data_IF_173978403675
#
_entry.id   IF_173978403675
#
_cell.length_a   1.000
_cell.length_b   1.000
_cell.length_c   1.000
_cell.angle_alpha   90.00
_cell.angle_beta   90.00
_cell.angle_gamma   90.00
#
_symmetry.space_group_name_H-M   'P 1'
#
loop_
_entity.id
_entity.type
_entity.pdbx_description
1 polymer ?
#
# COMPACT_ATOMS: atom_id res chain seq x y z
N UNK A 1 -16.94 -19.52 -18.78
CA UNK A 1 -16.75 -20.22 -17.45
C UNK A 1 -15.70 -20.66 -17.64
N UNK A 2 -14.77 -20.76 -16.26
CA UNK A 2 -13.18 -20.59 -16.79
C UNK A 2 -12.97 -22.37 -16.30
N UNK A 3 -12.20 -23.02 -16.96
CA UNK A 3 -11.22 -24.07 -17.42
C UNK A 3 -10.91 -24.70 -16.05
N UNK A 4 -11.62 -25.71 -14.68
CA UNK A 4 -10.75 -26.49 -14.73
C UNK A 4 -9.20 -27.06 -14.51
N UNK A 5 -8.25 -26.66 -13.82
CA UNK A 5 -6.58 -27.34 -14.37
C UNK A 5 -7.27 -28.85 -14.07
N UNK A 6 -6.91 -29.66 -15.22
CA UNK A 6 -6.40 -30.97 -15.44
C UNK A 6 -4.80 -31.44 -15.43
N UNK A 7 -4.87 -33.31 -15.57
CA UNK A 7 -3.67 -33.52 -15.97
C UNK A 7 -2.66 -33.20 -16.97
N UNK A 8 -2.97 -33.14 -17.99
CA UNK A 8 -2.73 -32.35 -19.06
C UNK A 8 -1.78 -30.87 -18.98
N UNK A 9 -2.37 -30.10 -18.32
CA UNK A 9 -2.40 -28.79 -17.71
C UNK A 9 -1.16 -28.74 -16.86
N UNK A 10 -1.38 -29.61 -15.77
CA UNK A 10 -0.49 -29.75 -15.02
C UNK A 10 1.04 -30.14 -15.73
N UNK A 11 1.14 -31.21 -16.51
CA UNK A 11 1.81 -31.81 -17.33
C UNK A 11 2.97 -30.84 -17.80
N UNK A 12 1.89 -29.70 -18.73
CA UNK A 12 2.56 -28.59 -19.83
C UNK A 12 3.84 -27.61 -18.51
N UNK A 13 3.10 -27.21 -17.24
CA UNK A 13 3.46 -26.54 -16.75
C UNK A 13 4.88 -26.54 -16.07
N UNK A 14 4.34 -28.32 -15.29
CA UNK A 14 6.02 -28.80 -14.92
C UNK A 14 7.18 -29.15 -15.82
N UNK A 15 6.89 -29.57 -16.95
CA UNK A 15 7.48 -30.07 -18.17
C UNK A 15 8.51 -28.27 -18.39
N UNK A 16 7.63 -26.97 -18.21
CA UNK A 16 8.02 -25.67 -18.52
C UNK A 16 9.00 -25.27 -17.16
N UNK A 17 8.61 -25.36 -15.82
CA UNK A 17 9.05 -24.95 -14.57
C UNK A 17 10.23 -26.33 -13.87
N UNK A 18 9.91 -27.36 -14.30
CA UNK A 18 9.76 -28.63 -13.56
C UNK A 18 9.68 -28.05 -11.79
N UNK A 19 10.45 -28.33 -10.86
CA UNK A 19 10.43 -28.05 -9.28
C UNK A 19 9.90 -26.76 -9.37
N UNK A 20 10.38 -25.58 -9.92
CA UNK A 20 9.36 -24.67 -9.68
C UNK A 20 7.48 -24.57 -10.27
N UNK A 21 6.86 -25.38 -10.29
CA UNK A 21 5.68 -26.18 -10.60
C UNK A 21 4.88 -26.76 -9.27
N UNK A 22 4.24 -26.14 -8.49
CA UNK A 22 4.01 -26.72 -7.43
C UNK A 22 2.59 -27.08 -7.50
N UNK A 23 2.64 -28.29 -7.08
CA UNK A 23 1.14 -29.00 -7.35
C UNK A 23 0.80 -29.74 -5.86
N UNK A 24 1.34 -29.64 -4.90
CA UNK A 24 1.44 -30.37 -3.60
C UNK A 24 0.22 -29.46 -2.72
N UNK A 25 -0.44 -30.09 -2.21
CA UNK A 25 -1.69 -29.14 -1.43
C UNK A 25 -1.21 -28.24 0.07
N UNK A 26 0.43 -29.00 0.47
CA UNK A 26 1.21 -28.00 1.55
C UNK A 26 1.87 -26.67 1.11
N UNK A 27 2.45 -27.07 -0.17
CA UNK A 27 2.92 -25.56 -0.93
C UNK A 27 1.58 -24.99 -1.48
N UNK A 28 0.51 -25.44 -1.77
CA UNK A 28 -0.62 -24.46 -2.42
C UNK A 28 -1.58 -23.56 -1.19
N UNK A 29 -1.60 -23.92 -0.28
CA UNK A 29 -2.00 -23.86 1.60
C UNK A 29 -1.02 -22.77 1.93
N UNK A 30 0.04 -22.90 1.72
CA UNK A 30 0.72 -21.43 1.82
C UNK A 30 0.82 -20.20 1.26
N UNK A 31 0.35 -20.62 0.34
CA UNK A 31 -0.22 -19.70 -0.78
C UNK A 31 -1.70 -19.32 -0.69
N UNK A 32 -2.37 -19.33 0.07
CA UNK A 32 -4.16 -19.37 0.08
C UNK A 32 -4.65 -18.04 0.95
N UNK A 33 -3.61 -17.31 1.36
CA UNK A 33 -3.67 -16.22 1.92
C UNK A 33 -3.12 -14.84 1.74
N UNK A 34 -3.35 -13.91 2.02
CA UNK A 34 -2.51 -12.47 2.58
C UNK A 34 -2.99 -11.82 3.84
N UNK A 35 -2.37 -10.92 3.57
CA UNK A 35 -2.60 -10.03 5.23
C UNK A 35 -3.80 -9.54 5.60
N UNK A 36 -4.80 -9.75 5.10
CA UNK A 36 -6.13 -9.94 4.81
C UNK A 36 -6.69 -10.99 6.27
N UNK A 37 -7.71 -10.67 7.07
CA UNK A 37 -7.98 -11.33 8.04
C UNK A 37 -8.54 -12.73 7.79
N UNK A 38 -9.50 -12.94 7.01
CA UNK A 38 -10.65 -13.58 7.40
C UNK A 38 -10.36 -14.40 5.49
N UNK A 39 -9.39 -14.42 4.62
CA UNK A 39 -9.88 -14.61 3.17
C UNK A 39 -8.62 -15.37 2.90
N UNK A 40 -9.33 -16.78 2.52
CA UNK A 40 -8.59 -18.42 2.55
C UNK A 40 -8.79 -18.95 1.22
N UNK A 41 -8.32 -18.73 0.00
CA UNK A 41 -8.33 -19.23 -1.41
C UNK A 41 -7.33 -20.14 -2.04
N UNK A 42 -7.22 -21.42 -1.93
CA UNK A 42 -6.22 -22.06 -2.08
C UNK A 42 -6.41 -22.31 -3.74
N UNK A 43 -5.09 -22.01 -4.74
CA UNK A 43 -4.86 -22.40 -5.70
C UNK A 43 -4.61 -24.05 -6.41
N UNK A 44 -5.25 -23.94 -7.30
CA UNK A 44 -4.95 -25.41 -8.21
C UNK A 44 -3.42 -25.62 -8.60
N UNK A 45 -2.79 -24.82 -8.77
CA UNK A 45 -0.88 -24.98 -9.04
C UNK A 45 -0.68 -23.31 -8.47
N UNK A 46 0.57 -23.52 -7.99
CA UNK A 46 1.47 -21.91 -7.81
C UNK A 46 2.50 -22.42 -8.75
N UNK A 47 2.52 -21.28 -9.67
CA UNK A 47 4.00 -21.34 -10.77
C UNK A 47 4.78 -20.29 -10.38
N UNK A 48 6.03 -20.87 -10.58
CA UNK A 48 7.30 -19.56 -9.89
C UNK A 48 8.51 -19.22 -11.06
N UNK A 49 8.06 -18.25 -12.32
CA UNK A 49 8.71 -18.19 -13.18
C UNK A 49 9.96 -17.27 -12.61
N UNK A 50 11.17 -17.71 -13.58
CA UNK A 50 12.34 -16.72 -13.36
C UNK A 50 12.54 -15.95 -14.20
N UNK A 51 11.93 -15.76 -15.85
CA UNK A 51 11.78 -14.69 -16.75
C UNK A 51 11.03 -14.76 -17.12
N UNK A 52 10.59 -13.26 -18.30
CA UNK A 52 9.36 -12.84 -18.74
C UNK A 52 8.87 -14.12 -20.15
N UNK A 53 10.03 -15.05 -20.69
CA UNK A 53 9.69 -15.53 -21.49
C UNK A 53 8.74 -17.04 -20.70
N UNK A 54 8.89 -16.94 -19.73
CA UNK A 54 8.34 -18.35 -18.67
C UNK A 54 6.89 -18.00 -18.75
N UNK A 55 7.03 -16.60 -18.30
CA UNK A 55 5.53 -15.67 -18.01
C UNK A 55 4.29 -16.21 -19.13
N UNK A 56 5.43 -15.78 -20.72
CA UNK A 56 4.57 -15.64 -21.28
C UNK A 56 3.93 -16.29 -21.92
N UNK A 57 4.86 -17.50 -21.59
CA UNK A 57 4.60 -19.38 -22.24
C UNK A 57 3.12 -20.11 -21.31
N UNK A 58 3.62 -19.11 -20.18
CA UNK A 58 2.20 -19.70 -19.06
C UNK A 58 1.06 -18.62 -19.31
N UNK A 59 0.97 -17.80 -19.59
CA UNK A 59 -0.31 -17.06 -20.16
C UNK A 59 -0.78 -17.18 -20.94
N UNK A 60 0.46 -17.36 -22.06
CA UNK A 60 -0.43 -17.45 -23.52
C UNK A 60 -0.91 -19.07 -23.72
N UNK A 61 -0.83 -20.05 -22.61
CA UNK A 61 -1.25 -21.06 -22.12
C UNK A 61 -2.45 -20.95 -21.73
N UNK A 62 -2.75 -20.09 -20.83
CA UNK A 62 -4.19 -20.03 -20.00
C UNK A 62 -5.02 -19.47 -20.66
N UNK A 63 -4.80 -18.12 -21.22
CA UNK A 63 -5.36 -17.73 -22.73
C UNK A 63 -6.21 -18.53 -23.57
N UNK A 64 -4.98 -19.74 -24.57
CA UNK A 64 -5.44 -20.78 -25.06
C UNK A 64 -7.02 -21.20 -24.24
N UNK A 65 -6.71 -21.72 -23.30
CA UNK A 65 -7.42 -22.69 -22.32
C UNK A 65 -8.18 -22.21 -21.33
N UNK A 66 -8.66 -20.92 -21.62
CA UNK A 66 -9.55 -20.18 -20.47
C UNK A 66 -9.06 -20.35 -19.19
N UNK A 67 -7.85 -20.54 -18.71
CA UNK A 67 -7.66 -21.00 -16.79
C UNK A 67 -6.65 -19.83 -16.38
N UNK A 68 -7.94 -19.43 -15.33
CA UNK A 68 -7.72 -17.89 -14.32
C UNK A 68 -6.26 -17.87 -13.70
N UNK A 69 -5.79 -16.81 -13.71
CA UNK A 69 -4.36 -16.82 -13.52
C UNK A 69 -4.58 -15.47 -12.20
N UNK A 70 -4.20 -15.62 -11.16
CA UNK A 70 -3.57 -14.99 -10.18
C UNK A 70 -2.32 -14.49 -9.77
N UNK A 71 -2.17 -13.45 -9.81
CA UNK A 71 -0.70 -12.47 -9.95
C UNK A 71 0.08 -12.55 -8.89
N UNK A 72 0.74 -13.38 -7.82
CA UNK A 72 1.06 -13.01 -6.32
C UNK A 72 2.43 -12.21 -6.41
N UNK A 73 2.51 -11.22 -5.78
CA UNK A 73 3.92 -10.58 -5.16
C UNK A 73 4.54 -11.60 -3.56
N UNK A 74 4.70 -10.74 -2.86
CA UNK A 74 5.17 -11.13 -1.32
C UNK A 74 3.71 -11.59 -0.45
N UNK A 75 2.66 -11.41 -1.01
CA UNK A 75 0.93 -11.41 -0.52
C UNK A 75 1.08 -10.58 1.35
N UNK A 76 1.73 -9.34 1.02
CA UNK A 76 1.41 -8.49 1.95
C UNK A 76 0.42 -7.55 1.96
N UNK A 77 -0.54 -7.56 1.26
CA UNK A 77 -1.71 -6.81 0.58
C UNK A 77 -2.67 -6.94 2.05
N UNK A 78 -3.50 -6.20 2.04
CA UNK A 78 -4.62 -5.89 2.71
C UNK A 78 -5.77 -5.89 2.11
N UNK A 79 -6.19 -6.36 0.43
CA UNK A 79 -7.18 -6.20 -0.25
C UNK A 79 -7.82 -7.52 -0.27
N UNK A 80 -6.87 -8.35 -0.24
CA UNK A 80 -7.24 -9.47 -1.24
C UNK A 80 -7.13 -9.69 -2.13
N UNK A 81 -6.15 -8.91 -3.03
CA UNK A 81 -5.82 -8.37 -4.47
C UNK A 81 -5.47 -9.73 -5.23
N UNK A 82 -4.49 -10.69 -4.30
CA UNK A 82 -3.57 -11.78 -5.02
C UNK A 82 -4.24 -13.20 -4.33
N UNK A 83 -5.29 -13.36 -4.11
CA UNK A 83 -6.04 -14.03 -3.91
C UNK A 83 -6.78 -14.79 -4.77
N UNK A 84 -6.40 -16.28 -4.85
CA UNK A 84 -7.17 -16.67 -6.25
C UNK A 84 -8.36 -17.09 -6.17
N UNK A 85 -9.65 -16.15 -6.07
CA UNK A 85 -10.79 -16.91 -5.73
C UNK A 85 -11.98 -17.88 -7.03
N UNK A 86 -10.98 -17.94 -8.07
CA UNK A 86 -11.71 -18.96 -8.92
C UNK A 86 -10.49 -20.55 -9.08
N UNK A 87 -9.83 -20.40 -7.56
CA UNK A 87 -9.10 -21.04 -7.79
C UNK A 87 -7.83 -20.82 -9.04
N UNK A 88 -7.19 -22.02 -9.89
CA UNK A 88 -6.46 -21.53 -11.24
C UNK A 88 -4.95 -21.85 -11.27
N UNK A 89 -4.44 -20.96 -11.75
CA UNK A 89 -2.65 -20.67 -11.29
C UNK A 89 -2.96 -19.11 -10.60
N UNK A 90 -1.92 -19.30 -9.85
CA UNK A 90 -1.36 -18.52 -8.73
C UNK A 90 0.16 -18.28 -9.32
N UNK A 91 0.44 -16.61 -9.76
CA UNK A 91 2.03 -17.20 -10.45
C UNK A 91 2.41 -15.81 -9.42
N UNK A 92 3.77 -16.38 -8.76
CA UNK A 92 4.21 -15.69 -7.97
C UNK A 92 5.40 -15.08 -8.36
N UNK A 93 5.90 -13.82 -8.28
CA UNK A 93 6.90 -12.98 -8.67
C UNK A 93 8.30 -13.51 -7.99
N UNK A 94 8.22 -14.27 -6.74
CA UNK A 94 8.80 -14.59 -5.84
C UNK A 94 10.41 -14.63 -6.44
N UNK A 95 10.48 -15.79 -7.77
CA UNK A 95 11.75 -15.75 -8.36
C UNK A 95 12.38 -14.66 -9.63
N UNK A 96 11.39 -13.96 -9.74
CA UNK A 96 11.76 -13.12 -10.56
C UNK A 96 12.56 -11.39 -9.78
N UNK A 97 13.66 -11.62 -9.20
CA UNK A 97 13.83 -11.22 -7.68
C UNK A 97 15.82 -10.47 -7.65
N UNK A 98 16.03 -9.81 -8.92
CA UNK A 98 16.90 -9.27 -9.25
C UNK A 98 17.00 -7.95 -9.67
N UNK A 99 17.73 -7.00 -8.68
CA UNK A 99 18.32 -6.02 -9.24
C UNK A 99 19.16 -5.62 -10.65
N UNK A 100 18.88 -5.56 -11.29
CA UNK A 100 19.66 -5.90 -12.89
C UNK A 100 20.94 -4.69 -13.18
N UNK A 101 20.52 -3.75 -13.14
CA UNK A 101 21.44 -2.33 -13.20
C UNK A 101 20.85 -1.13 -11.96
N UNK A 102 21.83 -0.45 -11.40
CA UNK A 102 21.91 0.62 -10.67
C UNK A 102 22.64 1.56 -12.21
N UNK A 103 21.66 2.40 -12.39
CA UNK A 103 22.51 3.49 -13.49
C UNK A 103 22.46 4.54 -12.89
N UNK A 104 24.02 4.85 -12.08
CA UNK A 104 24.41 6.14 -11.82
C UNK A 104 24.33 7.86 -12.15
N UNK A 105 24.68 7.33 -13.37
CA UNK A 105 24.34 8.61 -14.44
C UNK A 105 22.85 9.06 -14.69
N UNK A 106 22.07 8.26 -15.05
CA UNK A 106 20.65 8.81 -15.50
C UNK A 106 19.49 8.85 -13.53
N UNK A 107 20.45 8.44 -12.66
CA UNK A 107 19.57 8.70 -11.54
C UNK A 107 18.43 7.60 -11.55
N UNK A 108 18.96 6.35 -12.13
CA UNK A 108 17.56 5.25 -12.28
C UNK A 108 17.91 3.92 -11.87
N UNK A 109 16.88 2.49 -11.54
CA UNK A 109 17.60 0.96 -11.49
C UNK A 109 16.55 0.33 -12.26
N UNK A 110 17.24 -0.76 -12.64
CA UNK A 110 16.42 -1.53 -13.22
C UNK A 110 15.71 -2.81 -12.47
N UNK A 111 14.87 -3.13 -11.84
CA UNK A 111 14.79 -4.37 -11.29
C UNK A 111 14.25 -5.17 -11.57
N UNK A 112 13.68 -6.30 -11.31
CA UNK A 112 12.89 -7.35 -11.59
C UNK A 112 11.93 -7.48 -10.21
N UNK A 113 10.42 -7.81 -10.30
CA UNK A 113 8.81 -7.09 -9.35
C UNK A 113 9.27 -8.19 -8.49
N UNK A 114 10.16 -9.44 -8.55
CA UNK A 114 10.53 -10.11 -6.91
C UNK A 114 11.80 -9.47 -5.76
N UNK A 115 11.67 -8.01 -6.33
CA UNK A 115 12.77 -7.69 -4.89
C UNK A 115 12.25 -7.25 -4.27
N UNK A 116 12.54 -6.81 -2.86
CA UNK A 116 11.81 -6.72 -1.48
C UNK A 116 12.37 -5.13 -1.85
N UNK A 117 11.58 -4.49 -1.29
CA UNK A 117 11.52 -3.04 -1.49
C UNK A 117 12.67 -2.51 -0.55
N UNK A 118 12.82 -2.58 0.71
CA UNK A 118 13.29 -2.60 1.13
C UNK A 118 15.44 -2.57 0.72
N UNK A 119 15.43 -4.05 0.37
CA UNK A 119 16.54 -4.58 -0.37
C UNK A 119 16.87 -3.70 -1.29
N UNK A 120 16.36 -3.16 -1.95
CA UNK A 120 16.06 -2.09 -3.74
C UNK A 120 16.58 -0.36 -2.90
N UNK A 121 16.17 0.00 -1.98
CA UNK A 121 16.44 0.78 -1.25
C UNK A 121 17.54 1.11 -1.05
N UNK A 122 18.47 -0.15 0.05
CA UNK A 122 19.41 -0.05 0.95
C UNK A 122 20.75 -0.19 -0.46
N UNK A 123 20.20 -0.90 -1.47
CA UNK A 123 21.26 -1.07 -2.65
C UNK A 123 21.33 0.19 -3.45
N UNK A 124 20.28 1.19 -3.87
CA UNK A 124 20.31 2.54 -4.25
C UNK A 124 21.30 3.18 -3.06
N UNK A 125 21.62 3.17 -2.11
CA UNK A 125 21.44 4.45 -1.01
C UNK A 125 23.37 3.61 -0.96
N UNK A 126 23.91 2.98 -1.11
CA UNK A 126 25.25 2.46 -1.28
C UNK A 126 26.11 3.15 -2.58
N UNK A 127 24.95 4.04 -3.64
CA UNK A 127 25.43 4.62 -4.51
C UNK A 127 25.40 6.00 -4.38
N UNK A 128 24.84 6.65 -3.17
CA UNK A 128 24.24 7.72 -2.96
C UNK A 128 23.10 8.27 -3.12
N UNK A 129 22.27 7.68 -4.04
CA UNK A 129 20.81 7.40 -4.51
C UNK A 129 19.87 7.39 -3.58
N UNK A 130 18.44 7.57 -3.83
CA UNK A 130 17.23 7.70 -3.13
C UNK A 130 16.32 6.82 -3.91
N UNK A 131 15.20 5.73 -3.35
CA UNK A 131 13.85 5.44 -3.90
C UNK A 131 13.05 5.35 -2.61
N UNK A 132 12.45 6.87 -2.68
CA UNK A 132 11.41 7.25 -1.43
C UNK A 132 10.46 6.32 -1.05
N UNK A 133 9.68 5.63 -1.63
CA UNK A 133 8.20 4.79 -1.10
C UNK A 133 8.71 3.98 -0.55
N UNK A 134 8.05 4.31 0.60
CA UNK A 134 8.61 3.19 1.94
C UNK A 134 7.07 2.79 2.28
N UNK A 135 6.31 1.88 2.20
CA UNK A 135 5.23 1.06 2.27
C UNK A 135 5.62 0.55 3.75
N UNK A 136 4.74 0.36 5.19
CA UNK A 136 4.92 0.06 5.92
C UNK A 136 5.24 -1.83 5.86
N UNK A 137 5.04 -2.36 4.83
CA UNK A 137 5.59 -3.83 4.53
C UNK A 137 7.02 -3.76 4.24
N UNK A 138 7.56 -2.75 3.63
CA UNK A 138 8.93 -2.87 3.07
C UNK A 138 9.82 -3.83 3.10
N UNK A 139 10.25 -3.92 4.14
CA UNK A 139 11.27 -4.74 4.90
C UNK A 139 10.43 -6.56 4.52
N UNK A 140 9.28 -6.73 4.10
CA UNK A 140 8.86 -8.17 2.99
C UNK A 140 8.13 -7.98 1.45
N UNK A 141 7.62 -6.90 1.53
CA UNK A 141 7.10 -6.51 0.25
C UNK A 141 8.12 -6.33 -0.83
N UNK A 142 7.83 -6.80 -1.83
CA UNK A 142 7.59 -6.95 -3.22
C UNK A 142 7.44 -5.47 -4.10
N UNK A 143 8.51 -5.11 -4.61
CA UNK A 143 8.42 -3.77 -5.89
C UNK A 143 7.33 -3.85 -7.07
N UNK A 144 7.09 -5.53 -7.44
CA UNK A 144 6.10 -5.67 -7.96
C UNK A 144 5.04 -5.92 -7.50
N UNK A 145 4.81 -5.60 -6.25
CA UNK A 145 3.54 -5.58 -5.04
C UNK A 145 3.10 -4.18 -5.21
N UNK A 146 4.19 -3.39 -4.94
CA UNK A 146 4.17 -1.57 -4.62
C UNK A 146 3.65 -1.43 -5.88
N UNK A 147 4.30 -1.67 -7.13
CA UNK A 147 3.32 -1.21 -8.60
C UNK A 147 2.18 -1.69 -8.90
N UNK A 148 1.89 -2.96 -8.44
CA UNK A 148 0.08 -3.67 -8.42
C UNK A 148 -0.75 -2.68 -7.68
N UNK A 149 -0.46 -2.15 -6.30
CA UNK A 149 -1.15 -1.72 -5.55
C UNK A 149 -1.45 -0.47 -5.93
N UNK A 150 0.01 0.30 -6.28
CA UNK A 150 0.81 2.14 -6.02
C UNK A 150 0.48 2.35 -5.10
N UNK A 151 1.56 1.84 -4.17
CA UNK A 151 2.20 2.21 -2.51
C UNK A 151 2.09 3.02 -2.25
N UNK A 152 1.63 3.57 -1.13
CA UNK A 152 2.32 5.01 -0.47
C UNK A 152 3.59 4.88 0.58
N UNK A 153 3.16 5.73 1.77
CA UNK A 153 3.80 4.80 2.78
C UNK A 153 4.20 6.83 3.34
N UNK A 154 4.59 6.70 4.74
CA UNK A 154 5.28 7.74 5.71
C UNK A 154 5.61 8.94 4.80
N UNK A 155 6.51 8.40 3.68
CA UNK A 155 7.09 9.71 2.89
C UNK A 155 6.78 10.10 1.74
N UNK A 156 5.22 9.46 1.39
CA UNK A 156 4.17 9.66 0.13
C UNK A 156 4.27 11.20 -0.04
N UNK A 157 3.83 11.80 1.56
CA UNK A 157 3.92 13.58 1.68
C UNK A 157 4.61 14.19 1.01
N UNK A 158 5.95 14.15 1.11
CA UNK A 158 6.91 14.92 0.29
C UNK A 158 7.27 14.73 -1.37
N UNK A 159 7.77 12.97 -1.21
CA UNK A 159 8.10 12.82 -2.20
C UNK A 159 7.06 11.86 -3.55
N UNK A 160 5.66 11.56 -2.95
CA UNK A 160 4.56 10.91 -3.73
C UNK A 160 4.82 9.78 -3.41
N UNK A 161 4.14 8.81 -4.26
CA UNK A 161 3.72 8.09 -4.27
C UNK A 161 4.30 6.45 -4.99
N UNK A 162 4.22 5.18 -5.27
CA UNK A 162 4.86 4.27 -6.19
C UNK A 162 4.93 4.94 -7.60
N UNK A 163 3.30 5.35 -8.27
CA UNK A 163 3.70 5.44 -9.59
C UNK A 163 4.44 7.21 -9.79
N UNK A 164 4.89 7.81 -9.25
CA UNK A 164 5.53 9.17 -9.39
C UNK A 164 7.00 8.65 -9.82
N UNK A 165 7.48 7.71 -9.21
CA UNK A 165 8.51 6.98 -9.64
C UNK A 165 8.89 6.01 -10.72
N UNK A 166 7.71 5.20 -11.28
CA UNK A 166 7.99 4.25 -12.25
C UNK A 166 7.93 4.92 -13.54
N UNK A 167 8.96 5.00 -14.53
CA UNK A 167 9.24 5.57 -15.39
C UNK A 167 8.83 4.72 -16.69
N UNK A 168 9.34 3.01 -16.64
CA UNK A 168 8.62 1.80 -17.39
C UNK A 168 8.88 0.74 -17.41
N UNK A 169 8.07 -0.11 -17.81
CA UNK A 169 7.71 -1.27 -17.51
C UNK A 169 7.48 -2.39 -18.44
N UNK A 170 8.57 -3.42 -18.40
CA UNK A 170 8.28 -4.50 -19.54
C UNK A 170 7.16 -5.56 -18.64
N UNK A 171 6.14 -5.58 -19.41
CA UNK A 171 5.02 -6.70 -19.11
C UNK A 171 4.39 -7.54 -19.79
N UNK A 172 4.09 -8.69 -19.32
CA UNK A 172 3.50 -9.47 -20.01
C UNK A 172 1.57 -9.59 -20.35
N UNK A 173 1.28 -9.51 -21.07
CA UNK A 173 -0.34 -9.29 -21.46
C UNK A 173 -0.98 -10.82 -21.14
N UNK A 174 -2.35 -10.74 -20.93
CA UNK A 174 -3.33 -12.27 -21.11
C UNK A 174 -2.64 -13.29 -22.17
N UNK A 175 -2.38 -12.75 -23.19
CA UNK A 175 -1.74 -13.69 -24.59
C UNK A 175 -0.69 -14.31 -24.84
N UNK A 176 0.19 -13.74 -23.82
CA UNK A 176 1.51 -14.11 -23.58
C UNK A 176 2.49 -12.95 -24.22
N UNK A 177 1.96 -12.01 -25.14
CA UNK A 177 2.72 -10.69 -25.61
C UNK A 177 3.77 -10.37 -24.64
N UNK A 178 4.48 -9.76 -25.15
CA UNK A 178 5.84 -9.55 -24.18
C UNK A 178 5.96 -8.07 -24.41
N UNK A 179 5.84 -7.10 -24.02
CA UNK A 179 6.30 -5.20 -24.23
C UNK A 179 6.47 -4.64 -23.66
N UNK A 180 7.10 -3.50 -23.87
CA UNK A 180 7.57 -2.25 -22.68
C UNK A 180 6.43 -1.02 -23.17
N UNK A 181 6.11 -0.62 -21.90
CA UNK A 181 5.23 0.49 -21.88
C UNK A 181 5.29 2.04 -21.97
N UNK A 182 6.75 1.75 -22.15
CA UNK A 182 7.16 3.26 -22.80
C UNK A 182 8.70 3.11 -23.04
N UNK A 183 9.60 4.48 -21.98
CA UNK A 183 10.76 4.73 -22.16
C UNK A 183 11.68 5.13 -20.95
N UNK A 184 12.05 4.83 -21.12
CA UNK A 184 13.41 4.75 -19.09
C UNK A 184 13.60 7.00 -19.73
N UNK A 185 13.06 7.35 -19.75
CA UNK A 185 13.42 9.15 -20.08
C UNK A 185 12.40 9.77 -19.01
N UNK A 186 12.28 11.19 -18.15
CA UNK A 186 11.86 11.47 -17.39
C UNK A 186 10.61 12.74 -18.25
N UNK A 187 10.66 12.52 -19.49
CA UNK A 187 9.50 13.40 -20.07
C UNK A 187 9.16 12.86 -21.52
N UNK A 188 7.97 12.29 -21.40
CA UNK A 188 7.31 10.99 -22.55
C UNK A 188 5.74 11.53 -22.60
N UNK A 189 6.06 12.43 -23.89
CA UNK A 189 4.60 13.03 -24.29
C UNK A 189 4.11 11.92 -25.56
N UNK A 190 4.74 10.45 -25.78
CA UNK A 190 4.24 10.05 -26.62
C UNK A 190 3.32 8.47 -26.93
N UNK A 191 1.88 9.12 -27.01
CA UNK A 191 0.97 8.83 -26.65
C UNK A 191 0.41 8.51 -25.55
N UNK A 192 -0.37 7.48 -25.34
CA UNK A 192 -1.37 7.09 -23.65
C UNK A 192 -0.13 6.82 -23.12
N UNK A 193 -0.19 7.38 -21.40
CA UNK A 193 0.46 6.56 -21.18
C UNK A 193 0.50 5.19 -20.16
N UNK A 194 0.97 4.57 -21.14
CA UNK A 194 0.56 2.78 -20.51
C UNK A 194 1.55 2.50 -18.97
N UNK A 195 2.10 2.80 -19.08
CA UNK A 195 2.91 2.56 -17.59
C UNK A 195 2.48 3.03 -16.52
N UNK A 196 1.18 4.02 -16.92
CA UNK A 196 0.39 4.41 -15.46
C UNK A 196 -0.59 3.87 -15.19
N UNK A 197 -0.90 3.39 -16.41
CA UNK A 197 -2.16 2.53 -16.68
C UNK A 197 -2.09 1.15 -15.86
N UNK A 198 -0.73 1.07 -15.90
CA UNK A 198 -0.79 -0.91 -15.29
C UNK A 198 -0.11 -0.42 -13.96
N UNK A 199 0.48 0.64 -13.32
CA UNK A 199 0.72 1.62 -12.03
C UNK A 199 -1.12 0.91 -12.04
N UNK A 200 -0.89 0.40 -10.09
CA UNK A 200 -2.50 0.51 -9.71
C UNK A 200 -3.29 -0.26 -10.01
N UNK A 201 -2.98 -1.48 -11.33
CA UNK A 201 -4.01 -1.82 -11.93
C UNK A 201 -4.46 -3.62 -10.70
N UNK A 202 -3.71 -3.53 -10.05
CA UNK A 202 -3.61 -4.95 -9.31
C UNK A 202 -3.99 -6.26 -9.94
N UNK A 203 -2.52 -6.30 -10.80
CA UNK A 203 -2.58 -7.40 -12.21
C UNK A 203 -3.73 -7.70 -13.02
N UNK A 204 -4.76 -6.88 -13.12
CA UNK A 204 -5.95 -6.89 -13.59
C UNK A 204 -5.60 -7.04 -15.64
N UNK A 205 -4.57 -6.35 -15.58
CA UNK A 205 -4.24 -5.46 -17.20
C UNK A 205 -3.21 -6.63 -18.07
N UNK A 206 -1.95 -6.70 -17.11
CA UNK A 206 -0.44 -7.49 -17.28
C UNK A 206 -0.06 -8.10 -16.04
N UNK A 207 1.06 -8.47 -16.25
CA UNK A 207 1.86 -9.11 -15.43
C UNK A 207 3.44 -8.52 -15.71
N UNK A 208 3.85 -7.89 -14.74
CA UNK A 208 5.15 -7.02 -14.77
C UNK A 208 6.56 -7.96 -14.42
N UNK A 209 7.26 -7.71 -15.34
CA UNK A 209 8.46 -8.55 -15.53
C UNK A 209 9.87 -7.68 -15.27
N UNK A 210 9.67 -6.62 -15.82
CA UNK A 210 10.92 -5.70 -15.31
C UNK A 210 10.26 -4.34 -14.73
N UNK A 211 11.07 -3.41 -13.81
CA UNK A 211 10.55 -2.22 -13.52
C UNK A 211 11.85 -1.18 -13.49
N UNK A 212 11.81 -0.01 -14.43
CA UNK A 212 11.84 0.89 -14.19
C UNK A 212 12.19 2.30 -13.07
N UNK A 213 12.62 2.19 -12.34
CA UNK A 213 12.56 3.27 -11.42
C UNK A 213 13.69 4.56 -11.53
N UNK A 214 12.75 6.04 -11.26
CA UNK A 214 13.71 6.93 -11.21
C UNK A 214 14.11 7.07 -9.70
N UNK A 215 15.59 7.51 -9.93
CA UNK A 215 15.99 7.98 -8.50
C UNK A 215 16.15 9.45 -8.22
N UNK A 216 16.74 10.12 -6.86
CA UNK A 216 17.41 11.20 -6.28
C UNK A 216 18.34 10.95 -5.90
N UNK A 217 19.05 11.68 -5.53
CA UNK A 217 20.28 12.20 -4.53
C UNK A 217 19.81 11.64 -2.85
N UNK A 218 20.46 10.90 -2.36
CA UNK A 218 19.96 10.62 -0.82
C UNK A 218 19.85 11.52 -0.20
N UNK A 219 18.84 12.21 0.86
CA UNK A 219 19.12 13.35 1.84
C UNK A 219 19.80 12.94 3.21
N UNK A 220 20.89 13.34 3.19
CA UNK A 220 21.96 13.20 4.41
C UNK A 220 21.53 13.43 5.65
N UNK A 221 20.49 14.62 5.60
CA UNK A 221 20.27 14.81 7.35
C UNK A 221 18.25 14.35 7.43
N UNK A 222 18.33 14.16 8.50
CA UNK A 222 16.60 14.28 9.15
C UNK A 222 16.87 14.57 10.18
N UNK A 223 15.29 15.37 10.63
CA UNK A 223 15.00 15.67 12.19
C UNK A 223 13.23 15.03 12.19
N UNK A 224 13.30 14.70 13.34
CA UNK A 224 12.31 13.76 14.01
C UNK A 224 11.40 14.44 15.39
N UNK A 225 10.38 14.55 15.48
CA UNK A 225 9.55 15.23 16.29
C UNK A 225 8.35 14.69 16.34
N UNK A 226 8.12 14.15 17.91
CA UNK A 226 6.69 13.59 18.22
C UNK A 226 5.95 14.96 19.22
N UNK A 227 4.54 15.11 18.56
CA UNK A 227 4.06 16.25 19.05
C UNK A 227 3.02 15.46 19.79
N UNK A 228 2.64 15.28 21.10
CA UNK A 228 1.15 15.10 22.10
C UNK A 228 0.57 16.09 21.85
N UNK A 229 -1.00 15.65 21.43
CA UNK A 229 -2.12 16.70 21.75
C UNK A 229 -3.38 16.45 22.57
N UNK A 230 -3.63 17.39 23.34
CA UNK A 230 -4.87 17.08 24.35
C UNK A 230 -6.25 16.57 23.45
N UNK A 231 -6.37 17.09 22.07
CA UNK A 231 -7.13 16.72 21.40
C UNK A 231 -6.96 16.05 19.91
N UNK A 232 -7.46 15.41 19.61
CA UNK A 232 -7.04 14.34 18.09
C UNK A 232 -7.92 15.51 16.75
N UNK A 233 -8.97 16.14 16.83
CA UNK A 233 -9.22 16.92 16.32
C UNK A 233 -8.62 18.20 15.61
N UNK A 234 -7.99 18.75 16.74
CA UNK A 234 -6.64 19.84 16.87
C UNK A 234 -5.47 19.12 16.25
N UNK A 235 -5.02 17.95 16.01
CA UNK A 235 -4.07 17.08 15.55
C UNK A 235 -3.99 17.34 14.06
N UNK A 236 -5.69 17.40 13.94
CA UNK A 236 -5.80 16.87 12.71
C UNK A 236 -5.52 18.12 11.83
N UNK A 237 -6.09 19.22 12.80
CA UNK A 237 -6.07 20.51 12.30
C UNK A 237 -4.59 21.13 12.16
N UNK A 238 -3.79 20.92 12.46
CA UNK A 238 -2.52 21.32 13.00
C UNK A 238 -1.84 21.02 11.81
N UNK A 239 -1.80 19.52 10.94
CA UNK A 239 -1.64 19.06 9.86
C UNK A 239 -1.58 20.08 8.55
N UNK A 240 -2.90 20.64 8.57
CA UNK A 240 -2.88 21.62 7.18
C UNK A 240 -2.42 23.11 7.81
N UNK A 241 -2.16 23.55 8.79
CA UNK A 241 -1.82 24.70 8.98
C UNK A 241 -0.09 24.74 9.18
N UNK A 242 0.53 24.20 9.25
CA UNK A 242 1.84 23.39 8.84
C UNK A 242 2.22 23.62 7.08
N UNK A 243 1.36 22.69 6.68
CA UNK A 243 1.65 23.29 5.25
C UNK A 243 0.92 24.53 4.81
N UNK A 244 0.23 25.03 5.12
CA UNK A 244 -0.22 26.45 4.89
C UNK A 244 0.86 27.70 5.03
N UNK A 245 1.63 27.26 6.64
CA UNK A 245 2.59 28.18 6.71
C UNK A 245 4.04 27.77 5.54
N UNK A 246 3.95 27.01 4.65
CA UNK A 246 4.74 26.83 3.65
C UNK A 246 6.01 25.77 3.76
N UNK A 247 5.48 24.95 5.25
CA UNK A 247 6.68 23.66 5.29
C UNK A 247 5.97 22.68 4.43
N UNK A 248 6.89 21.41 4.35
CA UNK A 248 6.60 20.14 3.62
C UNK A 248 7.52 19.20 4.30
N UNK A 249 7.03 18.93 5.60
CA UNK A 249 7.52 17.67 6.50
C UNK A 249 7.69 16.24 4.83
N UNK A 250 8.97 15.96 5.47
CA UNK A 250 9.39 14.26 4.53
C UNK A 250 8.62 12.72 5.06
N UNK A 251 7.86 13.14 6.12
CA UNK A 251 6.85 12.18 6.91
C UNK A 251 6.13 13.08 8.07
N UNK A 252 4.37 13.20 8.43
CA UNK A 252 3.62 13.72 9.16
C UNK A 252 2.60 12.91 9.21
N UNK A 253 2.60 11.53 10.77
CA UNK A 253 1.87 10.70 10.67
C UNK A 253 1.52 10.93 11.50
N UNK A 254 -0.14 10.52 12.13
CA UNK A 254 -1.18 10.73 12.66
C UNK A 254 -1.12 9.49 13.69
N UNK A 255 -1.37 9.72 14.90
CA UNK A 255 -1.80 8.29 15.55
C UNK A 255 -2.49 8.43 16.73
N UNK A 256 -3.54 8.18 17.69
CA UNK A 256 -4.53 8.17 18.29
C UNK A 256 -4.07 7.74 19.66
N UNK A 257 -4.45 7.85 20.56
CA UNK A 257 -3.50 7.64 22.32
C UNK A 257 -3.72 6.17 21.95
N UNK A 258 -4.68 5.06 21.94
CA UNK A 258 -4.61 3.87 21.98
C UNK A 258 -3.56 3.10 20.77
N UNK A 259 -3.49 3.65 19.72
CA UNK A 259 -2.69 3.22 18.90
C UNK A 259 -1.25 3.37 18.99
N UNK A 260 -0.89 4.74 19.74
CA UNK A 260 0.90 4.41 20.05
C UNK A 260 1.24 3.75 21.49
N UNK A 261 -0.11 3.42 22.25
CA UNK A 261 -0.17 2.64 23.65
C UNK A 261 -0.16 1.29 23.15
N UNK A 262 -0.55 0.76 22.67
CA UNK A 262 -0.42 -0.44 21.98
C UNK A 262 0.40 -0.97 21.09
N UNK A 263 1.06 0.47 20.58
CA UNK A 263 2.51 -0.55 19.99
C UNK A 263 3.31 -0.40 20.71
N UNK A 264 3.41 0.51 21.42
CA UNK A 264 4.36 0.57 22.88
C UNK A 264 3.99 -1.08 24.08
N UNK A 265 2.60 -1.50 23.71
CA UNK A 265 2.85 -2.67 24.99
C UNK A 265 2.98 -4.29 24.04
N UNK A 266 3.29 -3.65 22.70
CA UNK A 266 3.39 -4.86 21.52
C UNK A 266 4.81 -4.86 21.35
N UNK A 267 5.57 -4.07 21.12
CA UNK A 267 6.88 -3.78 20.79
C UNK A 267 7.85 -3.43 22.40
N UNK A 268 7.22 -4.09 23.66
CA UNK A 268 7.71 -4.03 25.13
C UNK A 268 8.74 -2.49 25.25
N UNK A 269 8.36 -1.86 24.34
CA UNK A 269 9.02 -0.21 24.43
C UNK A 269 8.33 0.97 25.12
N UNK A 270 9.00 0.78 26.41
CA UNK A 270 8.35 2.33 27.14
C UNK A 270 9.18 3.60 27.17
N UNK A 271 10.20 3.76 26.11
CA UNK A 271 10.83 4.72 26.04
C UNK A 271 10.37 6.07 26.90
N UNK A 272 9.13 5.78 25.87
CA UNK A 272 8.25 7.47 25.42
C UNK A 272 7.29 7.55 26.39
N UNK A 273 6.75 8.73 27.15
CA UNK A 273 5.81 8.72 27.95
C UNK A 273 4.59 8.88 27.31
N UNK A 274 3.72 8.51 26.95
CA UNK A 274 2.08 8.45 26.54
C UNK A 274 1.16 8.12 27.59
N UNK A 275 1.33 9.74 27.85
CA UNK A 275 -0.07 10.15 29.15
C UNK A 275 -1.37 10.14 28.69
N UNK A 276 -2.08 9.71 29.77
CA UNK A 276 -3.48 9.22 29.77
C UNK A 276 -4.36 10.34 29.02
N UNK A 277 -3.71 11.84 29.23
CA UNK A 277 -4.65 12.77 28.77
C UNK A 277 -4.29 12.98 27.28
N UNK A 278 -3.66 12.27 26.74
CA UNK A 278 -3.00 12.98 25.21
C UNK A 278 -3.86 12.14 24.50
N UNK A 279 -4.78 12.75 23.31
CA UNK A 279 -5.42 12.11 22.72
C UNK A 279 -5.01 11.53 21.10
N UNK A 280 -4.01 11.96 20.86
CA UNK A 280 -3.53 11.53 19.79
C UNK A 280 -1.85 12.53 19.90
N UNK A 281 -0.92 11.86 18.94
CA UNK A 281 0.16 12.00 18.64
C UNK A 281 0.36 12.35 17.17
N UNK A 282 1.11 13.80 16.69
CA UNK A 282 2.06 13.93 15.52
C UNK A 282 3.53 13.63 15.45
N UNK A 283 3.79 12.72 14.83
CA UNK A 283 5.25 12.29 14.19
C UNK A 283 5.67 13.07 13.37
N UNK A 284 6.51 13.50 13.16
CA UNK A 284 7.23 14.91 12.08
C UNK A 284 8.21 14.45 12.37
N UNK A 285 8.54 14.47 10.36
CA UNK A 285 10.01 14.08 10.08
C UNK A 285 10.51 15.31 8.98
N UNK A 286 11.28 15.58 8.93
CA UNK A 286 11.88 17.04 8.10
C UNK A 286 13.29 16.26 7.56
N UNK A 287 13.85 16.31 6.32
CA UNK A 287 14.75 15.50 5.72
C UNK A 287 15.04 16.60 4.13
N UNK A 288 16.57 16.90 4.08
CA UNK A 288 17.43 17.34 3.32
C UNK A 288 19.06 16.87 3.43
N UNK A 289 19.74 18.34 2.90
CA UNK A 289 21.10 18.36 2.64
C UNK A 289 21.66 19.69 3.76
N UNK A 290 20.88 20.09 3.89
CA UNK A 290 21.46 20.93 5.36
C UNK A 290 21.13 21.34 6.48
N UNK A 291 21.82 21.10 7.11
CA UNK A 291 21.41 21.03 8.85
C UNK A 291 20.36 22.17 9.48
N UNK A 292 21.21 23.26 9.28
CA UNK A 292 20.62 24.96 9.50
C UNK A 292 19.51 25.05 8.94
N UNK A 293 19.40 24.19 7.58
CA UNK A 293 18.00 24.97 7.01
C UNK A 293 16.77 23.70 7.97
N UNK A 294 16.92 22.12 8.26
CA UNK A 294 16.54 21.43 8.68
C UNK A 294 15.74 22.23 10.15
N UNK A 295 17.08 22.75 11.21
CA UNK A 295 16.60 23.38 11.98
C UNK A 295 15.34 24.18 12.23
N UNK A 296 15.88 25.59 11.18
CA UNK A 296 15.04 26.65 11.10
C UNK A 296 13.64 25.88 10.52
N UNK A 297 13.43 25.14 9.62
CA UNK A 297 12.02 24.31 9.53
C UNK A 297 11.54 24.08 10.39
N UNK A 298 11.68 22.93 11.56
CA UNK A 298 11.74 22.56 12.31
C UNK A 298 11.30 23.95 13.57
N UNK A 299 12.23 24.97 14.17
CA UNK A 299 11.82 26.28 14.56
C UNK A 299 10.21 26.49 14.06
N UNK A 300 10.12 26.45 12.67
CA UNK A 300 9.00 27.45 12.12
C UNK A 300 7.84 26.34 11.94
N UNK A 301 8.11 25.20 12.23
CA UNK A 301 7.03 24.24 12.51
C UNK A 301 6.20 24.02 13.90
N UNK A 302 7.31 24.35 14.55
CA UNK A 302 6.97 24.57 16.04
C UNK A 302 6.09 25.89 16.55
N UNK A 303 6.39 27.03 15.80
CA UNK A 303 5.80 28.56 15.95
C UNK A 303 4.51 27.89 15.26
N UNK A 304 3.89 27.35 14.14
CA UNK A 304 2.77 27.42 14.33
C UNK A 304 2.22 26.04 14.97
N UNK A 305 2.51 25.21 15.97
CA UNK A 305 2.50 24.21 16.97
C UNK A 305 2.04 24.87 17.74
N UNK A 306 2.36 26.19 18.12
CA UNK A 306 2.25 27.15 19.57
C UNK A 306 0.93 27.70 19.38
N UNK A 307 0.26 27.85 18.28
CA UNK A 307 -1.01 27.76 18.15
C UNK A 307 -1.78 26.74 18.66
N UNK A 308 -2.06 25.43 18.88
CA UNK A 308 -2.64 24.52 19.26
C UNK A 308 -1.97 24.19 21.38
N UNK A 309 -3.39 23.27 21.75
CA UNK A 309 -2.99 23.07 22.95
C UNK A 309 -2.05 22.02 23.08
N UNK A 310 -0.52 21.84 23.05
CA UNK A 310 -0.06 20.98 23.01
C UNK A 310 0.67 20.44 24.17
N UNK A 311 1.26 18.88 24.61
CA UNK A 311 2.50 19.21 25.75
C UNK A 311 3.37 18.74 25.10
N UNK A 312 4.95 18.70 26.02
CA UNK A 312 6.35 18.72 25.82
C UNK A 312 6.28 17.80 24.55
N UNK A 313 7.60 18.47 23.84
CA UNK A 313 7.35 17.67 22.59
C UNK A 313 8.58 17.29 22.63
N UNK A 314 8.94 15.63 22.03
CA UNK A 314 9.97 15.13 21.95
C UNK A 314 10.47 15.33 20.40
N UNK A 315 11.99 15.91 20.50
CA UNK A 315 12.90 16.24 19.64
C UNK A 315 13.57 14.59 19.59
N UNK A 316 13.89 14.35 18.56
CA UNK A 316 15.07 12.85 19.04
C UNK A 316 16.49 13.07 17.95
N UNK A 317 16.75 13.53 19.23
CA UNK A 317 18.30 14.16 19.64
C UNK A 317 19.88 12.43 18.36
N UNK A 318 18.98 10.81 18.66
CA UNK A 318 19.75 10.14 17.96
C UNK A 318 19.33 9.41 16.98
N UNK A 319 19.96 8.59 16.24
CA UNK A 319 19.68 7.49 15.24
C UNK A 319 18.72 6.67 15.87
N UNK A 320 18.83 6.19 16.86
CA UNK A 320 18.18 4.85 18.40
C UNK A 320 16.93 5.54 18.32
N UNK A 321 17.04 6.84 18.74
CA UNK A 321 15.41 7.37 18.88
C UNK A 321 14.09 7.67 17.66
N UNK A 322 15.24 7.83 16.57
CA UNK A 322 14.32 7.84 15.26
C UNK A 322 14.05 6.72 14.86
N UNK A 323 14.78 5.67 15.43
CA UNK A 323 14.50 4.27 14.83
C UNK A 323 13.35 3.48 15.74
N UNK A 324 13.38 3.94 17.22
CA UNK A 324 12.61 3.71 17.72
C UNK A 324 10.88 4.78 17.77
N UNK A 325 10.77 6.11 17.45
CA UNK A 325 9.70 6.65 16.69
C UNK A 325 9.21 5.42 15.96
N UNK A 326 10.11 5.61 14.26
CA UNK A 326 9.36 5.27 13.43
C UNK A 326 9.06 3.67 13.41
N UNK A 327 10.09 2.75 14.40
CA UNK A 327 9.33 1.69 14.67
C UNK A 327 7.90 1.40 15.52
N UNK A 328 7.64 2.38 16.63
CA UNK A 328 6.48 2.41 17.26
C UNK A 328 5.53 2.77 16.00
N UNK A 329 5.55 3.40 14.86
CA UNK A 329 4.71 3.69 14.29
C UNK A 329 4.40 2.66 13.47
N UNK A 330 5.27 2.34 12.61
CA UNK A 330 5.00 0.98 11.39
C UNK A 330 4.49 0.08 12.33
N UNK A 331 4.63 -0.25 13.92
CA UNK A 331 3.43 -1.56 14.48
C UNK A 331 2.41 -1.27 15.01
N UNK A 332 1.68 -0.20 14.69
CA UNK A 332 0.98 0.37 14.87
C UNK A 332 -0.34 -1.26 14.54
N UNK A 333 -0.30 -1.15 13.09
CA UNK A 333 -1.01 -2.53 12.13
C UNK A 333 -1.33 -3.83 13.22
N UNK A 334 -0.25 -4.19 13.32
CA UNK A 334 0.08 -5.31 14.28
C UNK A 334 -0.48 -5.43 15.79
N UNK A 335 -0.11 -4.16 16.32
CA UNK A 335 -0.41 -4.05 17.50
C UNK A 335 -2.16 -4.17 17.49
N UNK A 336 -2.79 -3.04 16.64
CA UNK A 336 -4.34 -3.56 16.42
C UNK A 336 -4.43 -5.26 16.55
N UNK A 337 -4.17 -5.66 15.60
CA UNK A 337 -4.47 -7.42 15.26
C UNK A 337 -4.07 -7.63 16.73
N UNK A 338 -3.58 -7.85 17.66
CA UNK A 338 -2.98 -8.72 18.51
C UNK A 338 -4.03 -8.54 19.89
N UNK A 339 -4.74 -6.51 19.85
CA UNK A 339 -5.86 -6.74 20.98
C UNK A 339 -7.34 -6.85 20.33
N UNK A 340 -7.36 -7.14 19.12
CA UNK A 340 -8.94 -7.46 18.46
C UNK A 340 -9.18 -8.01 17.27
N UNK A 341 -9.72 -8.62 17.02
CA UNK A 341 -10.23 -8.71 15.22
C UNK A 341 -10.50 -7.48 14.89
N UNK A 342 -10.55 -7.23 13.88
CA UNK A 342 -10.56 -5.56 13.32
C UNK A 342 -10.99 -5.63 12.33
N UNK A 343 -11.84 -4.65 11.73
CA UNK A 343 -11.33 -4.14 10.33
C UNK A 343 -11.12 -2.91 9.80
N UNK A 344 -10.23 -2.44 8.74
CA UNK A 344 -9.14 -1.49 8.31
C UNK A 344 -10.10 -1.31 7.19
N UNK A 345 -10.35 -0.06 7.07
CA UNK A 345 -10.83 1.14 6.03
C UNK A 345 -9.49 2.28 5.59
N UNK A 346 -9.12 2.57 4.34
CA UNK A 346 -7.68 3.00 3.93
C UNK A 346 -8.79 4.16 3.47
N UNK A 347 -9.21 5.30 4.51
CA UNK A 347 -9.65 6.37 3.77
C UNK A 347 -9.09 7.75 3.44
N UNK A 348 -9.12 8.26 2.38
CA UNK A 348 -8.36 9.37 2.11
C UNK A 348 -9.01 10.46 2.00
N UNK A 349 -8.60 11.80 2.42
CA UNK A 349 -9.45 12.75 2.30
C UNK A 349 -8.58 14.26 1.72
N UNK A 350 -8.87 14.62 0.81
CA UNK A 350 -8.40 16.43 1.00
C UNK A 350 -7.76 17.16 2.53
N UNK A 351 -6.28 16.97 2.60
CA UNK A 351 -6.13 17.23 3.91
C UNK A 351 -6.54 17.99 4.60
N UNK A 352 -7.11 19.31 4.45
CA UNK A 352 -8.13 19.76 5.53
C UNK A 352 -9.18 19.66 6.27
N UNK A 353 -9.63 18.36 5.39
CA UNK A 353 -11.21 17.89 5.84
C UNK A 353 -10.73 16.57 6.68
N UNK A 354 -9.39 16.32 7.49
CA UNK A 354 -9.10 15.39 8.19
C UNK A 354 -9.89 15.24 9.38
N UNK A 355 -9.82 16.63 10.30
CA UNK A 355 -10.52 16.85 11.31
C UNK A 355 -12.00 15.94 11.12
N UNK A 356 -12.66 16.60 10.26
CA UNK A 356 -13.77 16.35 9.97
C UNK A 356 -14.03 14.65 9.46
N UNK A 357 -13.03 14.17 8.82
CA UNK A 357 -12.99 12.80 8.71
C UNK A 357 -13.11 12.17 10.07
N UNK A 358 -12.09 12.58 10.82
CA UNK A 358 -11.64 11.57 12.58
C UNK A 358 -13.42 11.85 12.97
N UNK A 359 -13.70 13.25 13.02
CA UNK A 359 -14.99 13.37 13.77
C UNK A 359 -16.11 12.71 13.05
N UNK A 360 -16.45 12.53 11.91
CA UNK A 360 -17.16 11.41 11.22
C UNK A 360 -17.01 10.13 11.58
N UNK A 361 -15.80 9.40 11.78
CA UNK A 361 -15.57 8.10 12.43
C UNK A 361 -16.19 7.76 13.50
N UNK A 362 -15.53 8.84 14.30
CA UNK A 362 -16.26 8.97 15.76
C UNK A 362 -17.67 8.96 15.73
N UNK A 363 -18.86 9.54 14.99
CA UNK A 363 -19.88 9.70 14.95
C UNK A 363 -20.69 8.94 14.22
N UNK A 364 -20.00 7.91 13.40
CA UNK A 364 -20.75 7.14 12.61
C UNK A 364 -20.68 5.60 14.18
N UNK A 365 -18.94 5.68 14.43
CA UNK A 365 -18.67 4.24 15.54
C UNK A 365 -19.91 4.20 16.70
N UNK A 366 -20.38 5.85 17.40
CA UNK A 366 -21.28 6.11 18.39
C UNK A 366 -22.87 5.62 17.60
N UNK A 367 -23.28 5.86 16.27
CA UNK A 367 -24.40 5.93 15.97
C UNK A 367 -24.61 4.40 15.70
N UNK A 368 -23.55 3.20 15.16
CA UNK A 368 -23.27 1.53 14.70
C UNK A 368 -23.04 0.96 16.57
N UNK A 369 -22.48 1.53 17.95
CA UNK A 369 -22.17 0.74 18.79
C UNK A 369 -20.66 0.63 18.12
N UNK A 370 -19.93 0.54 17.40
CA UNK A 370 -18.24 -0.22 17.45
C UNK A 370 -17.22 1.35 17.93
N UNK A 371 -16.16 0.87 18.73
CA UNK A 371 -15.01 1.54 18.48
C UNK A 371 -14.06 1.27 17.68
N UNK A 372 -13.02 2.54 17.55
CA UNK A 372 -12.33 2.48 16.32
C UNK A 372 -11.11 3.21 16.80
N UNK A 373 -9.97 2.67 15.84
CA UNK A 373 -8.51 3.28 16.29
C UNK A 373 -8.15 3.88 15.49
N UNK A 374 -7.98 5.39 15.07
CA UNK A 374 -7.03 5.51 13.91
C UNK A 374 -5.52 6.09 14.18
N UNK A 375 -5.05 6.17 12.95
CA UNK A 375 -3.87 6.12 12.49
C UNK A 375 -3.80 6.13 11.28
N UNK A 376 -2.39 7.04 10.66
CA UNK A 376 -2.64 6.97 9.15
C UNK A 376 -1.27 7.94 8.92
N UNK A 377 -1.00 8.23 7.37
CA UNK A 377 -0.37 9.28 6.86
C UNK A 377 -1.27 10.66 6.83
N UNK A 378 -0.82 11.57 7.62
CA UNK A 378 -1.78 12.67 7.64
C UNK A 378 -1.70 13.63 6.66
N UNK A 379 0.11 13.51 6.27
CA UNK A 379 0.70 14.72 5.77
C UNK A 379 -0.02 14.60 4.41
N UNK A 380 -0.71 13.99 3.97
CA UNK A 380 -1.43 13.62 2.49
C UNK A 380 -2.26 13.46 2.26
N UNK A 381 -3.26 13.43 3.81
CA UNK A 381 -4.87 13.17 4.56
C UNK A 381 -5.31 11.54 4.04
N UNK A 382 -4.62 10.83 4.40
CA UNK A 382 -5.05 9.43 4.47
C UNK A 382 -5.04 8.92 5.98
N UNK A 383 -6.07 7.94 6.58
CA UNK A 383 -6.60 7.93 7.53
C UNK A 383 -7.02 6.49 7.90
N UNK A 384 -6.01 5.43 8.20
CA UNK A 384 -6.10 4.06 8.59
C UNK A 384 -7.46 4.01 9.83
N UNK A 385 -8.65 3.14 9.84
CA UNK A 385 -9.65 3.60 10.75
C UNK A 385 -10.06 2.13 10.75
N UNK A 386 -9.45 1.79 11.94
CA UNK A 386 -9.09 0.29 12.32
C UNK A 386 -10.41 -0.21 13.74
N UNK A 387 -11.75 -0.67 13.10
CA UNK A 387 -13.07 -0.77 13.45
C UNK A 387 -13.09 -1.97 14.29
N UNK A 388 -12.56 -1.86 16.26
CA UNK A 388 -12.43 -2.77 16.52
C UNK A 388 -13.56 -3.72 16.59
N UNK A 389 -13.75 -5.23 16.96
CA UNK A 389 -14.81 -5.96 17.07
C UNK A 389 -15.21 -6.14 18.56
N UNK A 390 -14.06 -5.81 19.49
CA UNK A 390 -14.63 -6.06 20.68
C UNK A 390 -15.81 -6.59 21.61
N UNK A 391 -17.38 -6.29 21.83
CA UNK A 391 -17.79 -7.33 22.33
C UNK A 391 -19.05 -7.77 20.95
N UNK A 392 -18.38 -7.07 20.09
CA UNK A 392 -19.81 -6.96 19.10
C UNK A 392 -20.36 -7.99 18.79
N UNK A 393 -21.67 -8.51 18.22
CA UNK A 393 -22.21 -9.58 17.83
C UNK A 393 -21.85 -10.12 16.65
N UNK A 394 -21.36 -11.65 16.33
CA UNK A 394 -21.08 -12.05 15.00
C UNK A 394 -22.29 -11.29 13.72
N UNK A 395 -23.31 -11.28 13.98
CA UNK A 395 -24.22 -10.51 13.12
C UNK A 395 -24.11 -9.50 12.89
N UNK A 396 -23.79 -8.30 13.99
CA UNK A 396 -23.69 -7.01 13.30
C UNK A 396 -22.09 -7.19 13.11
N UNK A 397 -21.15 -7.76 13.33
CA UNK A 397 -20.15 -7.98 12.21
C UNK A 397 -19.76 -8.15 10.84
N UNK A 398 -20.42 -9.31 10.73
CA UNK A 398 -20.53 -9.92 9.66
C UNK A 398 -22.08 -9.22 8.41
N UNK A 399 -22.87 -8.73 8.81
CA UNK A 399 -23.42 -8.31 8.71
C UNK A 399 -24.02 -6.39 8.47
N UNK A 400 -23.96 -6.32 9.19
CA UNK A 400 -24.87 -4.56 9.60
C UNK A 400 -23.27 -3.70 9.47
N UNK A 401 -22.29 -3.99 10.24
CA UNK A 401 -20.67 -3.56 9.50
C UNK A 401 -21.06 -2.87 8.30
N UNK A 402 -21.03 -3.85 7.29
CA UNK A 402 -21.19 -3.06 5.76
C UNK A 402 -22.00 -1.73 5.73
N UNK A 403 -23.35 -1.62 6.14
CA UNK A 403 -23.64 -0.77 6.31
C UNK A 403 -22.88 0.56 6.78
N UNK A 404 -22.76 0.36 7.79
CA UNK A 404 -21.70 1.28 8.76
C UNK A 404 -20.51 2.09 7.54
N UNK A 405 -20.00 0.89 7.08
CA UNK A 405 -19.05 1.22 6.50
C UNK A 405 -19.09 2.16 5.23
N UNK A 406 -20.40 1.49 4.64
CA UNK A 406 -20.78 2.24 3.26
C UNK A 406 -21.25 3.46 3.80
N UNK A 407 -21.54 3.74 4.66
CA UNK A 407 -21.66 5.55 5.48
C UNK A 407 -21.22 6.03 5.35
N UNK A 408 -19.65 5.97 5.74
CA UNK A 408 -18.42 6.15 6.08
C UNK A 408 -17.90 6.82 4.97
N UNK A 409 -17.65 5.74 3.68
CA UNK A 409 -17.32 6.04 2.87
C UNK A 409 -18.18 6.73 1.78
N UNK A 410 -19.55 6.73 1.93
CA UNK A 410 -20.70 8.16 1.49
C UNK A 410 -19.99 9.31 1.83
N UNK A 411 -19.54 9.36 2.89
CA UNK A 411 -19.24 10.59 3.49
C UNK A 411 -17.81 11.41 3.29
N UNK A 412 -16.97 9.62 3.00
CA UNK A 412 -15.58 10.57 2.50
C UNK A 412 -15.30 10.74 0.87
N UNK A 413 -16.47 10.73 0.45
CA UNK A 413 -17.03 10.98 -1.22
C UNK A 413 -17.41 12.15 -1.11
N UNK A 414 -18.16 12.46 -0.56
CA UNK A 414 -18.73 13.73 -0.11
C UNK A 414 -17.72 15.02 0.38
N UNK A 415 -16.61 14.38 1.22
CA UNK A 415 -15.71 15.39 1.29
C UNK A 415 -14.52 15.57 0.55
N UNK A 416 -15.14 14.76 -0.38
CA UNK A 416 -13.86 14.75 -2.34
C UNK A 416 -12.64 13.73 -2.26
N UNK A 417 -12.88 12.98 -1.31
CA UNK A 417 -12.12 11.80 -0.85
C UNK A 417 -12.23 10.65 -1.83
N UNK A 418 -11.48 9.56 -1.45
CA UNK A 418 -11.65 8.01 -2.14
C UNK A 418 -11.68 6.82 -0.91
N UNK A 419 -11.77 6.32 -1.55
CA UNK A 419 -12.25 4.61 -0.67
C UNK A 419 -10.81 3.77 -0.39
N UNK A 420 -9.58 4.22 -1.15
CA UNK A 420 -8.45 3.76 -0.60
C UNK A 420 -7.15 4.61 -0.85
N UNK A 421 -6.46 4.76 -0.13
CA UNK A 421 -5.18 5.41 -0.09
C UNK A 421 -3.94 4.63 -1.42
N UNK A 422 -3.89 3.53 0.00
CA UNK A 422 -2.96 2.62 -0.82
C UNK A 422 -2.77 0.80 -0.72
N UNK A 423 -3.80 0.57 0.20
CA UNK A 423 -4.20 -0.78 0.40
C UNK A 423 -4.62 -1.68 -1.01
N UNK A 424 -5.24 -0.47 -1.97
CA UNK A 424 -6.04 -1.28 -3.24
C UNK A 424 -7.33 -1.72 -3.14
N UNK A 425 -7.88 -2.10 -4.09
CA UNK A 425 -9.47 -2.42 -4.07
C UNK A 425 -9.58 -4.20 -3.71
N UNK A 426 -8.94 -4.67 -4.56
CA UNK A 426 -9.35 -5.98 -4.21
C UNK A 426 -10.40 -6.88 -4.27
N UNK A 427 -10.70 -7.55 -3.00
CA UNK A 427 -12.04 -7.70 -2.76
C UNK A 427 -12.78 -7.26 -1.88
N UNK A 428 -11.98 -6.79 -1.23
CA UNK A 428 -12.90 -6.37 0.39
C UNK A 428 -12.87 -4.39 0.05
N UNK A 429 -12.61 -4.27 -1.21
CA UNK A 429 -13.31 -2.39 -1.20
C UNK A 429 -14.13 -2.44 -2.48
N UNK A 430 -14.20 -3.49 -3.55
CA UNK A 430 -14.96 -3.86 -4.55
C UNK A 430 -16.36 -3.42 -4.32
N UNK A 431 -17.00 -4.14 -3.47
CA UNK A 431 -18.19 -3.31 -3.22
C UNK A 431 -19.12 -2.17 -2.78
N UNK A 432 -17.70 -1.50 -2.40
CA UNK A 432 -18.21 0.31 -2.56
C UNK A 432 -17.53 1.03 -3.72
N UNK A 433 -16.81 0.20 -4.74
CA UNK A 433 -16.26 1.05 -6.29
C UNK A 433 -17.73 2.05 -6.84
N UNK A 434 -18.37 1.54 -6.76
CA UNK A 434 -19.80 2.36 -6.91
C UNK A 434 -19.58 3.75 -6.29
N UNK A 435 -19.21 4.31 -4.83
CA UNK A 435 -18.98 5.10 -4.64
C UNK A 435 -18.88 6.48 -5.03
N UNK A 436 -16.94 5.57 -5.43
CA UNK A 436 -16.20 6.67 -5.79
C UNK A 436 -16.15 7.00 -7.49
N UNK A 437 -16.90 5.95 -8.25
CA UNK A 437 -16.60 5.90 -10.01
C UNK A 437 -17.75 6.61 -10.44
N UNK A 438 -19.09 6.13 -9.80
CA UNK A 438 -20.29 5.30 -10.93
C UNK A 438 -20.28 5.02 -11.68
N UNK A 439 -21.03 4.77 -12.64
CA UNK A 439 -21.83 3.90 -13.43
C UNK A 439 -20.52 3.99 -14.65
N UNK A 440 -20.51 5.23 -15.46
CA UNK A 440 -19.56 5.31 -16.37
C UNK A 440 -18.05 5.56 -16.37
N UNK A 441 -17.42 5.88 -14.99
CA UNK A 441 -16.24 5.51 -14.41
C UNK A 441 -16.00 3.81 -14.93
N UNK A 442 -17.22 2.76 -13.78
CA UNK A 442 -16.81 1.33 -13.63
C UNK A 442 -16.72 0.99 -14.97
N UNK A 443 -18.00 1.09 -16.16
CA UNK A 443 -17.81 0.66 -17.51
C UNK A 443 -16.64 1.04 -18.18
N UNK A 444 -15.97 2.03 -18.13
CA UNK A 444 -14.67 2.46 -18.74
C UNK A 444 -13.68 1.92 -18.01
N UNK A 445 -13.43 1.52 -16.87
CA UNK A 445 -12.53 0.59 -16.55
C UNK A 445 -12.58 -0.86 -17.02
N UNK A 446 -13.91 -1.26 -16.86
CA UNK A 446 -14.19 -2.78 -17.97
C UNK A 446 -14.28 -3.22 -19.59
N UNK A 447 -14.27 -1.87 -19.77
CA UNK A 447 -14.03 -1.86 -21.70
C UNK A 447 -12.23 -1.77 -21.47
N UNK A 448 -11.70 -0.99 -20.72
CA UNK A 448 -10.32 -1.17 -20.68
C UNK A 448 -9.56 -2.32 -20.33
N UNK A 449 -10.05 -2.89 -19.39
CA UNK A 449 -9.57 -4.97 -18.38
C UNK A 449 -9.76 -5.71 -20.15
N UNK A 450 -10.85 -5.24 -21.14
CA UNK A 450 -11.36 -6.02 -22.02
C UNK A 450 -10.29 -6.20 -23.14
N UNK A 451 -9.96 -4.93 -23.58
CA UNK A 451 -8.88 -4.75 -24.25
C UNK A 451 -7.63 -5.44 -23.76
N UNK A 452 -7.09 -5.30 -22.65
CA UNK A 452 -5.54 -5.86 -22.04
C UNK A 452 -6.27 -7.63 -22.09
N UNK A 453 -7.27 -7.81 -21.25
CA UNK A 453 -7.48 -9.05 -21.39
C UNK A 453 -8.87 -9.80 -21.72
N UNK A 454 -8.82 -10.30 -22.89
CA UNK A 454 -9.83 -10.39 -23.73
C UNK A 454 -11.00 -11.74 -23.26
N UNK A 455 -10.28 -13.01 -22.73
CA UNK A 455 -10.90 -13.70 -22.15
C UNK A 455 -10.91 -12.92 -20.54
N UNK A 456 -10.66 -12.61 -19.71
CA UNK A 456 -10.91 -11.88 -18.63
C UNK A 456 -9.63 -13.37 -17.51
N UNK A 457 -8.97 -13.92 -18.10
CA UNK A 457 -8.47 -14.93 -17.50
C UNK A 457 -7.16 -13.93 -16.39
N UNK A 458 -6.96 -12.78 -16.17
CA UNK A 458 -5.91 -12.40 -15.47
C UNK A 458 -6.99 -11.66 -13.99
N UNK A 459 -6.28 -12.20 -13.08
CA UNK A 459 -6.92 -12.00 -11.12
C UNK A 459 -8.45 -11.64 -11.54
N UNK A 460 -9.33 -12.43 -12.23
CA UNK A 460 -10.28 -12.35 -12.36
C UNK A 460 -11.38 -12.35 -10.76
N UNK A 461 -12.18 -11.26 -10.85
CA UNK A 461 -13.38 -10.62 -10.07
C UNK A 461 -12.71 -9.95 -9.10
N UNK A 462 -11.17 -9.22 -9.19
CA UNK A 462 -11.02 -7.94 -8.16
C UNK A 462 -11.46 -6.42 -8.97
N UNK A 463 -11.43 -5.59 -8.41
CA UNK A 463 -11.74 -4.54 -8.53
C UNK A 463 -13.07 -3.98 -8.74
N UNK A 464 -13.61 -4.41 -9.95
CA UNK A 464 -15.01 -4.29 -10.68
C UNK A 464 -15.92 -5.46 -10.70
#
# INVERSE_FOLDING_TARGET
>A
MFQTINQKDLNFFESLLADRCKSDLNTREAYNHDHTEDLHFTPCVVLLPQNAEEVSQILAYCHQHNIPVTPAGARTGLSGGCLPIHGGVLLSSEKLNRIIAIDEKNAQVITEPGVITEALQNAVKEKGLFYPPDPASKGSCFIGGNIAENSGGPKAVKYGVTKDWVLNLEVVLADGTIMWTGANVLKNATGYNLTQLVVGSEGTLAFVTKIVLKLIPHPTHTLLMLVPFYDAVQACEAVAAIFNAGFTPSGLEFMEHNALKWSQAFSEDYSIEVKENHAAHLLIEVDGFDPEQLMKDCEGILAVLEGYPTDEILFAESEAQKNTLWSLRRKVGEAVKVQSVYKEEDTVVPRYQLPQLLATVKRIGQKYGFESVCYGHAGDGNLHVNIIKGNLSDTFWNEELTVAIRELFTEVVAMGGTISGEHGIGLVQKPYMDLAFGHNGLELMRGIKKVFDPNGILNPGKIF
#
